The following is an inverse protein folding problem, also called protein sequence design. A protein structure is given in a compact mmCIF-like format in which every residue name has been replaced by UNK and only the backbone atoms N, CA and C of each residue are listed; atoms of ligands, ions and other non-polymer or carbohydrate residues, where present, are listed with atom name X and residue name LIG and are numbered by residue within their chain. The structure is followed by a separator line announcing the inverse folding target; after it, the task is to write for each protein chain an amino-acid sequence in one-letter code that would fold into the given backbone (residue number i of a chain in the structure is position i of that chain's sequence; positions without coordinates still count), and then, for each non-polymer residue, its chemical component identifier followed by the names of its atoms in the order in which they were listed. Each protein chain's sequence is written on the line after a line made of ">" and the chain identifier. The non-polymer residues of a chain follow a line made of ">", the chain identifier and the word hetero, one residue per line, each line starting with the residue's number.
data_IF_645395882672
#
_entry.id   IF_645395882672
#
_cell.length_a   1.000
_cell.length_b   1.000
_cell.length_c   1.000
_cell.angle_alpha   90.00
_cell.angle_beta   90.00
_cell.angle_gamma   90.00
#
_symmetry.space_group_name_H-M   'P 1'
#
loop_
_entity.id
_entity.type
_entity.pdbx_description
1 polymer ?
#
# COMPACT_ATOMS: atom_id res chain seq x y z
N UNK A 1 31.74 26.74 -0.04
CA UNK A 1 30.70 25.68 -0.98
C UNK A 1 29.53 27.11 -1.19
N UNK A 2 29.33 27.13 -2.81
CA UNK A 2 27.94 28.16 -2.70
C UNK A 2 26.74 27.34 -2.26
N UNK A 3 25.87 28.32 -2.13
CA UNK A 3 24.10 28.13 -2.39
C UNK A 3 23.73 28.38 -3.60
N UNK A 4 22.74 27.34 -4.77
CA UNK A 4 21.58 26.41 -4.06
C UNK A 4 21.46 25.20 -5.27
N UNK A 5 20.96 24.38 -4.40
CA UNK A 5 19.73 23.69 -5.53
C UNK A 5 18.57 23.56 -5.16
N UNK A 6 17.39 24.29 -5.95
CA UNK A 6 15.73 24.30 -5.62
C UNK A 6 15.63 22.81 -6.25
N UNK A 7 16.14 22.45 -6.92
CA UNK A 7 15.83 21.24 -7.71
C UNK A 7 16.60 20.37 -7.94
N UNK A 8 16.53 18.90 -7.46
CA UNK A 8 17.46 18.17 -7.31
C UNK A 8 16.31 16.55 -7.61
N UNK A 9 17.01 15.17 -8.57
CA UNK A 9 16.37 14.05 -8.33
C UNK A 9 16.94 13.38 -7.68
N UNK A 10 15.93 12.17 -7.07
CA UNK A 10 16.61 11.55 -5.85
C UNK A 10 15.70 10.05 -6.44
N UNK A 11 17.03 8.79 -6.58
CA UNK A 11 16.22 7.78 -7.50
C UNK A 11 17.09 6.77 -6.56
N UNK A 12 16.51 5.81 -6.23
CA UNK A 12 16.70 4.86 -5.65
C UNK A 12 15.76 3.70 -6.27
N UNK A 13 16.18 2.37 -5.73
CA UNK A 13 15.67 1.21 -6.71
C UNK A 13 15.01 0.22 -5.44
N UNK A 14 13.86 -0.20 -5.71
CA UNK A 14 13.45 -1.13 -5.04
C UNK A 14 12.93 -2.07 -5.63
N UNK A 15 13.28 -3.66 -4.76
CA UNK A 15 13.09 -4.90 -5.09
C UNK A 15 11.32 -5.19 -4.90
N UNK A 16 10.71 -6.63 -5.80
CA UNK A 16 9.53 -6.93 -5.39
C UNK A 16 9.52 -7.35 -4.06
N UNK A 17 10.33 -7.86 -3.38
CA UNK A 17 10.18 -8.16 -2.00
C UNK A 17 10.32 -6.92 -1.09
N UNK A 18 10.01 -6.22 -1.28
CA UNK A 18 9.97 -4.87 -0.91
C UNK A 18 10.94 -4.42 0.01
N UNK A 19 12.32 -4.60 -0.70
CA UNK A 19 13.31 -3.85 0.10
C UNK A 19 14.07 -2.76 -0.94
N UNK A 20 14.49 -1.44 -0.32
CA UNK A 20 15.19 -0.65 -1.25
C UNK A 20 16.66 -1.06 -1.03
N UNK A 21 17.25 -1.26 -2.55
CA UNK A 21 18.81 -1.46 -2.36
C UNK A 21 19.30 -0.77 -2.27
N UNK A 22 20.59 -0.66 -1.46
CA UNK A 22 21.92 -0.26 -0.93
C UNK A 22 22.21 1.09 -1.43
N UNK A 23 22.25 1.28 -2.42
CA UNK A 23 22.31 2.18 -3.50
C UNK A 23 21.96 3.30 -4.19
N UNK A 24 21.87 4.40 -4.47
CA UNK A 24 20.54 4.82 -5.00
C UNK A 24 21.72 6.44 -5.56
N UNK A 25 21.00 6.97 -6.88
CA UNK A 25 21.32 7.56 -7.66
C UNK A 25 20.83 9.39 -7.05
N UNK A 26 21.95 10.32 -7.01
CA UNK A 26 21.29 11.55 -6.84
C UNK A 26 21.87 12.59 -7.73
N UNK A 27 20.97 13.53 -8.08
CA UNK A 27 21.32 14.68 -9.55
C UNK A 27 21.16 16.01 -8.88
N UNK A 28 22.30 16.73 -8.41
CA UNK A 28 22.01 17.96 -8.08
C UNK A 28 22.12 19.00 -9.59
N UNK A 29 20.91 19.95 -9.25
CA UNK A 29 21.11 21.34 -9.88
C UNK A 29 22.29 22.00 -10.16
N UNK A 30 23.13 22.22 -11.00
CA UNK A 30 24.01 23.76 -11.30
C UNK A 30 23.95 24.51 -12.14
N UNK A 31 24.61 25.19 -11.81
CA UNK A 31 24.93 26.18 -13.30
C UNK A 31 25.54 25.50 -14.19
N UNK A 32 26.30 24.49 -14.06
CA UNK A 32 26.69 23.87 -15.35
C UNK A 32 26.33 22.34 -15.28
N UNK A 33 26.79 21.58 -16.27
CA UNK A 33 25.96 20.40 -16.63
C UNK A 33 26.45 19.55 -15.61
N UNK A 34 27.58 19.68 -15.28
CA UNK A 34 28.80 19.05 -14.14
C UNK A 34 29.08 19.71 -12.96
N UNK A 35 30.05 18.97 -11.72
CA UNK A 35 29.99 19.58 -11.24
C UNK A 35 31.85 20.28 -11.58
N UNK A 36 31.96 21.77 -11.03
CA UNK A 36 33.20 22.14 -11.52
C UNK A 36 34.18 21.45 -10.67
N UNK A 37 35.90 21.80 -10.56
CA UNK A 37 36.81 20.85 -10.22
C UNK A 37 37.44 20.90 -8.87
N UNK A 38 36.75 22.19 -8.49
CA UNK A 38 37.12 22.47 -7.00
C UNK A 38 35.71 21.69 -6.33
N UNK A 39 34.52 21.63 -6.65
CA UNK A 39 33.37 20.86 -6.16
C UNK A 39 33.71 19.31 -6.13
N UNK A 40 34.34 19.00 -6.83
CA UNK A 40 34.11 17.62 -6.98
C UNK A 40 35.19 16.78 -6.10
N UNK A 41 36.75 18.34 -5.94
CA UNK A 41 37.59 17.29 -4.92
C UNK A 41 37.16 17.57 -3.76
N UNK A 42 36.42 18.79 -3.33
CA UNK A 42 35.80 18.79 -1.63
C UNK A 42 34.45 18.11 -1.63
N UNK A 43 33.77 17.69 -2.54
CA UNK A 43 32.26 16.88 -2.05
C UNK A 43 32.60 15.28 -1.72
N UNK A 44 32.35 15.13 0.05
CA UNK A 44 32.41 14.22 0.01
C UNK A 44 31.30 12.90 0.05
N UNK A 45 31.36 11.75 -0.91
CA UNK A 45 30.35 11.32 -1.42
C UNK A 45 30.16 10.05 -0.49
N UNK A 46 29.32 9.42 0.55
CA UNK A 46 28.49 8.50 1.06
C UNK A 46 28.86 7.36 -0.08
N UNK A 47 29.39 6.08 0.43
CA UNK A 47 29.39 5.04 -0.58
C UNK A 47 27.99 4.90 -1.25
N UNK A 48 26.96 4.96 -0.37
CA UNK A 48 25.34 4.50 -0.25
C UNK A 48 24.73 5.36 -1.66
N UNK A 49 25.52 6.23 -1.83
CA UNK A 49 24.95 7.42 -3.34
C UNK A 49 26.00 7.26 -4.69
N UNK A 50 25.18 7.93 -5.44
CA UNK A 50 26.52 8.06 -6.74
C UNK A 50 25.57 9.63 -7.10
N UNK A 51 26.40 10.45 -7.05
CA UNK A 51 25.68 11.88 -7.10
C UNK A 51 26.42 12.34 -8.90
N UNK A 52 25.71 12.93 -8.81
CA UNK A 52 25.85 13.56 -10.57
C UNK A 52 25.10 15.20 -10.48
N UNK A 53 25.58 15.91 -11.35
CA UNK A 53 25.37 17.65 -11.57
C UNK A 53 24.28 17.39 -12.66
N UNK A 54 23.03 18.42 -13.15
CA UNK A 54 22.80 19.13 -14.28
C UNK A 54 22.36 20.03 -14.02
N UNK A 55 21.88 21.30 -15.21
CA UNK A 55 21.59 22.41 -15.43
C UNK A 55 20.09 22.38 -14.93
N UNK A 56 19.28 21.46 -14.53
CA UNK A 56 17.97 21.51 -13.91
C UNK A 56 17.67 20.54 -12.59
N UNK A 57 18.46 19.68 -12.71
CA UNK A 57 18.47 19.03 -11.46
C UNK A 57 17.73 17.84 -12.09
N UNK A 58 17.18 17.59 -13.41
CA UNK A 58 16.38 16.37 -13.93
C UNK A 58 17.54 15.76 -14.59
N UNK A 59 17.04 14.28 -15.15
CA UNK A 59 17.75 13.37 -15.23
C UNK A 59 17.65 13.30 -16.92
N UNK A 60 18.55 12.82 -17.74
CA UNK A 60 19.05 12.96 -19.03
C UNK A 60 19.15 11.77 -19.42
N UNK A 61 18.95 11.25 -20.77
CA UNK A 61 19.71 9.88 -20.88
C UNK A 61 21.08 9.22 -20.99
N UNK A 62 22.16 10.26 -20.74
CA UNK A 62 23.75 10.06 -20.32
C UNK A 62 23.64 9.84 -18.73
N UNK A 63 22.41 10.50 -17.91
CA UNK A 63 22.46 10.01 -16.76
C UNK A 63 22.09 8.77 -15.97
N UNK A 64 21.25 8.38 -16.82
CA UNK A 64 20.39 7.34 -16.90
C UNK A 64 21.42 6.13 -17.01
N UNK A 65 22.16 6.23 -17.94
CA UNK A 65 22.86 5.47 -18.65
C UNK A 65 23.97 5.15 -17.09
N UNK A 66 24.76 6.29 -16.37
CA UNK A 66 25.35 6.40 -15.30
C UNK A 66 24.62 5.75 -14.16
N UNK A 67 23.24 5.98 -14.02
CA UNK A 67 22.15 5.33 -13.09
C UNK A 67 22.13 3.95 -13.24
N UNK A 68 22.17 3.12 -14.56
CA UNK A 68 22.41 1.65 -15.00
C UNK A 68 23.14 1.28 -14.79
N UNK A 69 24.44 1.61 -15.18
CA UNK A 69 25.72 1.40 -15.26
C UNK A 69 26.70 1.61 -13.67
N UNK A 70 26.58 2.36 -13.12
CA UNK A 70 27.10 2.75 -11.45
C UNK A 70 26.32 2.50 -10.36
N UNK A 71 24.75 1.78 -10.50
CA UNK A 71 23.56 2.09 -9.41
C UNK A 71 23.39 0.74 -9.79
N UNK A 72 22.32 0.20 -10.76
CA UNK A 72 21.59 -0.54 -10.64
C UNK A 72 22.63 -1.96 -11.29
N UNK A 73 23.04 -1.88 -12.24
CA UNK A 73 24.04 -3.01 -12.66
C UNK A 73 24.95 -3.95 -11.79
N UNK A 74 25.42 -3.54 -10.89
CA UNK A 74 26.64 -4.14 -9.72
C UNK A 74 25.52 -4.58 -8.44
N UNK A 75 24.52 -4.61 -8.25
CA UNK A 75 23.42 -5.07 -7.22
C UNK A 75 22.25 -5.91 -7.79
N UNK A 76 22.19 -6.32 -8.93
CA UNK A 76 21.90 -7.50 -9.56
C UNK A 76 22.83 -8.32 -10.28
N UNK A 77 22.94 -9.39 -9.08
CA UNK A 77 23.57 -10.66 -9.54
C UNK A 77 23.19 -11.72 -10.01
N UNK A 78 21.61 -11.78 -10.67
CA UNK A 78 21.22 -12.65 -10.91
C UNK A 78 19.71 -12.69 -12.24
N UNK A 79 19.28 -13.79 -12.42
CA UNK A 79 18.46 -13.45 -13.18
C UNK A 79 17.23 -12.17 -12.61
N UNK A 80 16.77 -11.57 -13.22
CA UNK A 80 15.43 -9.96 -12.71
C UNK A 80 15.08 -9.63 -13.72
N UNK A 81 14.05 -9.11 -13.32
CA UNK A 81 12.82 -8.40 -14.24
C UNK A 81 12.88 -6.81 -13.73
N UNK A 82 13.19 -6.18 -14.51
CA UNK A 82 13.00 -4.66 -14.26
C UNK A 82 11.80 -4.02 -15.03
N UNK A 83 11.07 -2.92 -14.56
CA UNK A 83 10.19 -1.99 -14.57
C UNK A 83 10.60 -0.67 -14.89
N UNK A 84 10.63 -0.44 -15.97
CA UNK A 84 10.71 1.28 -16.60
C UNK A 84 9.72 1.98 -17.02
N UNK A 85 9.47 3.14 -16.27
CA UNK A 85 8.82 4.28 -17.04
C UNK A 85 8.95 5.13 -18.34
N UNK A 86 7.77 4.85 -19.28
CA UNK A 86 7.77 5.03 -20.68
C UNK A 86 8.28 6.63 -21.17
N UNK A 87 9.17 7.21 -20.32
CA UNK A 87 9.89 8.64 -20.75
C UNK A 87 10.64 8.07 -21.44
N UNK A 88 10.65 9.15 -22.27
CA UNK A 88 11.86 9.08 -23.52
C UNK A 88 13.50 8.66 -23.00
N UNK A 89 13.26 9.45 -21.81
CA UNK A 89 15.03 9.33 -21.35
C UNK A 89 15.43 7.89 -20.70
N UNK A 90 13.98 6.84 -20.11
CA UNK A 90 14.18 5.52 -20.03
C UNK A 90 13.39 4.73 -20.98
N UNK A 91 12.95 5.13 -22.07
CA UNK A 91 11.97 4.05 -22.78
C UNK A 91 13.13 3.11 -23.86
N UNK A 92 14.08 3.46 -23.73
CA UNK A 92 15.04 3.29 -24.88
C UNK A 92 15.81 1.68 -24.71
N UNK A 93 15.20 0.75 -25.22
CA UNK A 93 15.20 -0.66 -25.12
C UNK A 93 16.20 -1.40 -25.58
N UNK A 94 16.82 -0.67 -26.91
CA UNK A 94 17.70 -1.07 -27.54
C UNK A 94 19.39 -0.83 -26.64
N UNK A 95 19.42 0.32 -26.00
CA UNK A 95 20.64 1.04 -24.97
C UNK A 95 20.33 0.24 -23.69
N UNK A 96 19.16 -0.10 -23.25
CA UNK A 96 18.99 -0.85 -21.55
C UNK A 96 19.76 -2.13 -21.73
N UNK A 97 19.27 -2.85 -23.23
CA UNK A 97 20.05 -4.28 -23.68
C UNK A 97 20.96 -4.43 -23.77
N UNK A 98 21.69 -3.22 -23.76
CA UNK A 98 23.46 -3.13 -24.14
C UNK A 98 24.04 -3.03 -22.83
N UNK A 99 23.35 -2.08 -21.53
CA UNK A 99 23.90 -2.42 -20.41
C UNK A 99 23.35 -3.57 -19.46
N UNK A 100 22.70 -4.85 -20.09
CA UNK A 100 23.32 -5.83 -19.36
C UNK A 100 23.00 -7.03 -19.93
N UNK A 101 23.97 -6.61 -20.76
CA UNK A 101 23.64 -8.05 -22.04
C UNK A 101 24.41 -8.89 -21.49
N UNK A 102 25.36 -9.10 -20.31
CA UNK A 102 25.78 -9.87 -19.43
C UNK A 102 24.95 -10.34 -18.32
N UNK A 103 23.56 -10.47 -18.28
CA UNK A 103 22.96 -10.35 -17.28
C UNK A 103 21.74 -10.89 -18.03
N UNK A 104 20.74 -12.24 -17.26
CA UNK A 104 19.63 -12.54 -17.68
C UNK A 104 18.60 -11.60 -17.05
N UNK A 105 18.04 -10.60 -17.97
CA UNK A 105 17.14 -9.77 -17.68
C UNK A 105 16.20 -9.59 -18.72
N UNK A 106 15.45 -9.40 -17.74
CA UNK A 106 13.67 -9.41 -18.59
C UNK A 106 13.35 -7.67 -18.52
N UNK A 107 13.09 -7.05 -19.56
CA UNK A 107 13.08 -5.18 -19.31
C UNK A 107 11.34 -5.22 -19.82
N UNK A 108 10.55 -4.35 -18.97
CA UNK A 108 9.69 -4.35 -19.08
C UNK A 108 9.45 -2.54 -19.55
N UNK A 109 8.41 -1.99 -20.04
CA UNK A 109 8.28 -0.82 -19.83
C UNK A 109 6.74 -0.72 -19.89
N UNK A 110 6.29 0.08 -18.88
CA UNK A 110 4.84 0.85 -18.71
C UNK A 110 4.04 1.23 -19.63
N UNK A 111 2.94 0.92 -20.05
CA UNK A 111 2.39 1.81 -21.04
C UNK A 111 2.04 3.44 -21.00
N UNK A 112 1.97 3.67 -22.43
CA UNK A 112 1.81 5.76 -22.26
C UNK A 112 0.93 5.87 -21.56
N UNK A 113 0.87 6.87 -20.53
CA UNK A 113 -0.34 7.49 -19.92
C UNK A 113 -0.39 6.55 -18.99
N UNK A 114 -0.07 5.09 -18.36
CA UNK A 114 -0.03 4.46 -17.45
C UNK A 114 0.59 5.31 -15.90
N UNK A 115 1.91 6.02 -16.26
CA UNK A 115 2.13 6.71 -14.96
C UNK A 115 1.43 7.23 -13.83
N UNK A 116 0.59 7.99 -14.45
CA UNK A 116 -0.41 8.27 -13.00
C UNK A 116 -1.34 7.04 -12.42
N UNK A 117 -1.21 5.89 -12.61
CA UNK A 117 -1.69 4.29 -12.61
C UNK A 117 -0.25 3.43 -11.48
N UNK A 118 0.45 3.67 -12.20
CA UNK A 118 1.28 2.93 -11.82
C UNK A 118 2.50 3.36 -11.00
N UNK A 119 2.94 4.63 -10.28
CA UNK A 119 3.80 5.16 -9.83
C UNK A 119 3.58 4.73 -8.58
N UNK A 120 3.68 3.73 -7.70
CA UNK A 120 3.58 2.80 -6.31
C UNK A 120 4.03 4.02 -5.73
N UNK A 121 5.87 4.26 -5.78
CA UNK A 121 7.05 4.70 -5.10
C UNK A 121 6.58 6.22 -5.35
N UNK A 122 6.24 6.85 -6.26
CA UNK A 122 5.68 8.16 -6.19
C UNK A 122 5.50 8.78 -5.54
N UNK A 123 3.82 8.09 -5.01
CA UNK A 123 2.95 8.51 -4.12
C UNK A 123 3.13 8.09 -2.56
N UNK A 124 3.33 6.87 -2.76
CA UNK A 124 3.90 6.28 -1.44
C UNK A 124 5.36 6.85 -0.53
N UNK A 125 6.04 5.68 -1.00
CA UNK A 125 7.66 5.55 -0.79
C UNK A 125 8.35 6.87 -1.10
N UNK A 126 8.28 8.00 -2.15
CA UNK A 126 9.43 9.07 -2.16
C UNK A 126 8.77 10.17 -1.65
N UNK A 127 7.42 10.15 -1.06
CA UNK A 127 6.25 11.30 -0.60
C UNK A 127 6.56 11.17 0.97
N UNK A 128 7.14 9.98 1.81
CA UNK A 128 7.21 9.40 3.30
C UNK A 128 8.64 9.66 2.97
N UNK A 129 9.86 9.50 2.20
CA UNK A 129 11.24 10.06 1.84
C UNK A 129 11.06 11.63 2.07
N UNK A 130 10.28 12.45 1.05
CA UNK A 130 9.97 13.65 0.91
C UNK A 130 10.02 14.22 2.68
N UNK A 131 8.38 13.97 2.95
CA UNK A 131 8.36 14.16 4.40
C UNK A 131 9.06 14.11 5.26
N UNK A 132 10.53 13.10 5.51
CA UNK A 132 11.45 12.68 6.22
C UNK A 132 12.35 14.00 6.49
N UNK A 133 12.87 13.97 5.01
CA UNK A 133 13.75 15.27 4.23
C UNK A 133 12.66 16.84 5.51
N UNK A 134 11.97 17.28 4.96
CA UNK A 134 11.05 18.42 5.60
C UNK A 134 10.83 18.13 6.93
N UNK A 135 10.71 17.02 7.27
CA UNK A 135 10.96 17.37 8.95
C UNK A 135 11.78 17.31 9.89
N UNK A 136 13.15 16.79 9.14
CA UNK A 136 14.22 16.98 9.42
C UNK A 136 14.55 18.44 9.51
N UNK A 137 14.65 18.90 8.27
CA UNK A 137 14.47 20.52 7.77
C UNK A 137 13.99 21.34 8.56
N UNK A 138 12.80 21.16 8.86
CA UNK A 138 12.09 21.78 10.04
C UNK A 138 12.87 21.63 11.43
N UNK A 139 12.74 20.54 12.19
CA UNK A 139 13.32 20.66 13.76
C UNK A 139 15.33 21.04 13.11
N UNK A 140 15.93 21.25 12.11
CA UNK A 140 17.18 22.18 12.50
C UNK A 140 16.59 23.48 12.28
N UNK A 141 15.80 23.82 11.97
CA UNK A 141 15.08 25.19 12.03
C UNK A 141 14.47 25.98 13.08
N UNK A 142 13.79 24.88 13.56
CA UNK A 142 13.17 25.09 15.19
C UNK A 142 14.45 25.72 16.35
N UNK A 143 15.32 24.69 16.04
CA UNK A 143 16.07 24.34 17.32
C UNK A 143 17.57 25.22 17.03
N UNK A 144 17.88 26.07 16.27
CA UNK A 144 18.13 26.92 15.27
C UNK A 144 19.61 26.20 15.36
N UNK A 145 19.53 25.17 15.07
CA UNK A 145 21.47 24.86 15.13
C UNK A 145 21.94 25.15 14.15
N UNK A 146 23.42 25.68 14.32
CA UNK A 146 24.05 26.09 13.24
C UNK A 146 24.90 25.47 12.33
N UNK A 147 23.76 24.16 11.75
CA UNK A 147 23.96 23.67 10.40
C UNK A 147 23.85 24.47 9.37
N UNK A 148 24.39 24.58 8.66
CA UNK A 148 24.37 25.69 7.29
C UNK A 148 23.46 24.03 6.60
N UNK A 149 22.29 24.59 5.70
CA UNK A 149 21.51 23.67 5.42
C UNK A 149 21.48 23.53 3.82
N UNK A 150 22.02 24.84 3.67
CA UNK A 150 21.91 25.10 2.05
C UNK A 150 23.37 24.94 1.17
N UNK A 151 24.42 23.81 1.62
CA UNK A 151 25.69 23.45 1.60
C UNK A 151 24.92 22.35 0.88
N UNK A 152 25.39 22.10 -0.29
CA UNK A 152 26.00 20.56 -1.15
C UNK A 152 26.12 18.98 -0.12
N UNK A 153 26.87 19.57 0.65
CA UNK A 153 27.93 18.45 1.57
C UNK A 153 26.32 17.95 2.18
N UNK A 154 25.19 18.80 2.92
CA UNK A 154 24.42 18.47 3.55
C UNK A 154 23.35 17.90 3.15
N UNK A 155 22.91 17.91 2.01
CA UNK A 155 22.01 17.45 1.05
C UNK A 155 22.78 16.46 0.79
N UNK A 156 23.08 15.79 0.43
CA UNK A 156 23.88 14.48 0.16
C UNK A 156 24.33 13.62 1.34
N UNK A 157 24.63 14.03 2.48
CA UNK A 157 24.38 13.59 3.65
C UNK A 157 23.08 13.01 4.48
N UNK A 158 22.05 14.20 4.20
CA UNK A 158 20.69 14.31 4.48
C UNK A 158 19.94 13.00 3.52
N UNK A 159 20.06 12.88 2.34
CA UNK A 159 19.68 11.88 1.57
C UNK A 159 19.64 10.25 1.71
N UNK A 160 21.91 10.39 2.16
CA UNK A 160 22.47 9.30 2.52
C UNK A 160 21.72 8.50 3.84
N UNK A 161 21.26 9.55 4.92
CA UNK A 161 20.98 9.04 6.23
C UNK A 161 19.42 8.75 5.89
N UNK A 162 18.60 9.33 5.20
CA UNK A 162 17.18 8.92 4.72
C UNK A 162 17.38 7.56 3.98
N UNK A 163 17.94 7.25 2.99
CA UNK A 163 18.35 6.55 2.52
C UNK A 163 18.87 5.09 3.28
N UNK A 164 19.53 5.12 4.07
CA UNK A 164 20.24 4.46 4.84
C UNK A 164 19.28 3.71 5.92
N UNK A 165 18.31 5.01 6.58
CA UNK A 165 17.30 4.41 7.18
C UNK A 165 15.84 3.44 7.27
N UNK A 166 15.56 4.21 6.14
CA UNK A 166 14.20 3.37 4.81
C UNK A 166 14.82 2.16 4.34
N UNK A 167 16.10 1.50 4.03
CA UNK A 167 17.00 0.52 3.96
C UNK A 167 16.57 -0.62 5.33
N UNK A 168 15.99 0.51 6.49
CA UNK A 168 16.07 -1.31 7.46
C UNK A 168 14.82 -2.17 7.63
N UNK A 169 14.70 -3.18 8.02
CA UNK A 169 14.25 -4.17 7.91
C UNK A 169 12.67 -3.87 8.51
N UNK A 170 12.63 -3.14 9.43
CA UNK A 170 11.17 -2.59 9.89
C UNK A 170 10.15 -1.70 8.67
N UNK A 171 11.07 -1.28 7.78
CA UNK A 171 10.15 -0.78 6.06
C UNK A 171 9.90 -1.41 5.46
N UNK A 172 10.65 -2.58 5.70
CA UNK A 172 10.12 -3.24 4.49
C UNK A 172 8.64 -3.74 3.91
N UNK A 173 7.79 -3.79 5.32
CA UNK A 173 6.33 -4.33 4.77
C UNK A 173 5.99 -3.09 4.27
N UNK A 174 6.57 -2.06 4.84
CA UNK A 174 5.84 -0.29 4.03
C UNK A 174 6.19 -0.15 2.48
N UNK A 175 7.29 -0.65 2.59
CA UNK A 175 7.80 -0.41 0.81
C UNK A 175 7.12 -1.43 0.19
N UNK A 176 7.00 -2.75 0.79
CA UNK A 176 5.98 -3.52 0.05
C UNK A 176 4.45 -3.67 -0.42
N UNK A 177 4.14 -3.02 0.94
CA UNK A 177 2.52 -2.45 0.64
C UNK A 177 2.81 -1.30 -0.44
N UNK A 178 3.47 -0.32 -0.26
CA UNK A 178 4.08 0.90 -1.73
C UNK A 178 4.06 0.38 -2.87
N UNK A 179 4.67 -0.78 -2.92
CA UNK A 179 4.96 -1.67 -3.94
C UNK A 179 3.62 -2.41 -4.64
N UNK A 180 2.51 -3.29 -3.84
CA UNK A 180 1.92 -3.93 -4.13
C UNK A 180 0.19 -2.97 -4.31
N UNK A 181 0.27 -2.09 -3.15
CA UNK A 181 -1.30 -1.20 -3.18
C UNK A 181 -1.26 -0.67 -4.25
N UNK A 182 -0.53 -0.48 -5.23
CA UNK A 182 -0.57 0.52 -7.02
C UNK A 182 -0.26 -0.35 -7.90
N UNK A 183 0.72 -1.43 -8.13
CA UNK A 183 0.89 -2.11 -8.86
C UNK A 183 -0.14 -3.35 -9.69
N UNK A 184 -0.88 -3.74 -8.29
CA UNK A 184 -1.40 -4.52 -8.72
C UNK A 184 -2.99 -4.19 -8.57
N UNK A 185 -3.46 -3.13 -7.76
CA UNK A 185 -4.72 -2.54 -8.03
C UNK A 185 -4.88 -1.92 -9.61
N UNK A 186 -4.00 -1.95 -9.92
CA UNK A 186 -4.33 -1.33 -11.60
C UNK A 186 -3.93 -2.35 -12.41
N UNK A 187 -2.69 -3.53 -12.15
CA UNK A 187 -2.98 -4.65 -12.99
C UNK A 187 -3.68 -5.51 -12.59
N UNK A 188 -4.84 -5.68 -11.78
CA UNK A 188 -5.89 -6.31 -11.33
C UNK A 188 -7.38 -5.52 -12.28
N UNK A 189 -7.35 -4.54 -12.72
CA UNK A 189 -8.22 -3.70 -13.36
C UNK A 189 -8.47 -4.49 -15.29
N UNK A 190 -7.33 -4.75 -15.66
CA UNK A 190 -7.24 -5.08 -17.58
C UNK A 190 -7.02 -6.73 -17.17
N UNK A 191 -6.31 -7.43 -16.26
CA UNK A 191 -6.14 -9.21 -16.41
C UNK A 191 -7.55 -9.68 -15.33
N UNK A 192 -8.19 -8.74 -14.90
CA UNK A 192 -10.01 -9.53 -14.50
C UNK A 192 -10.42 -9.50 -15.62
N UNK A 193 -9.64 -10.93 -16.71
CA UNK A 193 -10.34 -11.67 -17.70
C UNK A 193 -11.21 -10.80 -18.64
N UNK A 194 -10.20 -10.83 -19.92
CA UNK A 194 -10.69 -11.11 -21.46
C UNK A 194 -12.34 -12.24 -21.10
N UNK A 195 -13.24 -12.24 -20.89
CA UNK A 195 -14.53 -13.71 -21.06
C UNK A 195 -14.59 -14.04 -19.97
N UNK A 196 -14.48 -13.68 -18.44
CA UNK A 196 -15.34 -14.07 -17.34
C UNK A 196 -16.32 -13.24 -17.35
N UNK A 197 -17.97 -13.49 -17.38
CA UNK A 197 -19.12 -12.40 -17.31
C UNK A 197 -18.13 -11.34 -15.61
N UNK A 198 -18.60 -10.27 -15.63
CA UNK A 198 -18.40 -9.38 -14.08
C UNK A 198 -19.66 -10.13 -13.75
N UNK A 199 -19.49 -10.40 -12.01
CA UNK A 199 -20.51 -10.75 -11.17
C UNK A 199 -21.65 -10.20 -11.36
N UNK A 200 -21.41 -8.86 -12.24
CA UNK A 200 -22.60 -8.33 -12.47
C UNK A 200 -23.51 -8.93 -13.86
N UNK A 201 -23.53 -9.83 -14.10
CA UNK A 201 -24.51 -10.66 -14.69
C UNK A 201 -25.37 -11.92 -14.28
N UNK A 202 -25.36 -11.79 -13.22
CA UNK A 202 -26.03 -12.82 -13.19
C UNK A 202 -27.17 -12.04 -11.70
N UNK A 203 -28.47 -12.16 -11.61
CA UNK A 203 -29.25 -11.27 -11.34
C UNK A 203 -29.40 -9.85 -11.52
N UNK A 204 -30.44 -9.92 -12.47
CA UNK A 204 -31.56 -8.67 -12.95
C UNK A 204 -32.83 -9.26 -12.14
N UNK A 205 -33.02 -9.10 -11.27
CA UNK A 205 -34.84 -9.04 -10.50
C UNK A 205 -35.04 -7.95 -9.88
N UNK A 206 -34.00 -7.20 -9.35
CA UNK A 206 -34.13 -6.42 -8.11
C UNK A 206 -33.44 -4.76 -7.94
N UNK A 207 -33.02 -3.81 -7.74
CA UNK A 207 -31.90 -2.66 -8.21
C UNK A 207 -32.38 -2.31 -7.06
N UNK A 208 -31.57 -2.96 -6.18
CA UNK A 208 -30.82 -2.40 -4.32
C UNK A 208 -29.56 -1.71 -4.98
N UNK A 209 -29.68 0.10 -4.42
CA UNK A 209 -28.36 0.59 -5.32
C UNK A 209 -27.20 0.53 -3.38
N UNK A 210 -26.68 -0.76 -3.25
CA UNK A 210 -25.84 -0.71 -2.59
C UNK A 210 -24.43 -1.61 -3.12
N UNK A 211 -23.36 -1.81 -2.72
CA UNK A 211 -22.30 -2.65 -2.91
C UNK A 211 -22.43 -3.85 -1.85
N UNK A 212 -22.07 -4.78 -2.09
CA UNK A 212 -22.08 -5.87 -0.75
C UNK A 212 -20.95 -5.24 0.21
N UNK A 213 -19.71 -4.91 -0.36
CA UNK A 213 -18.90 -4.24 0.46
C UNK A 213 -18.03 -2.91 -0.27
N UNK A 214 -17.63 -2.00 0.43
CA UNK A 214 -16.49 -1.16 0.14
C UNK A 214 -15.74 -1.39 1.00
N UNK A 215 -14.01 -1.34 0.11
CA UNK A 215 -12.86 -1.23 0.48
C UNK A 215 -12.40 0.13 0.52
N UNK A 216 -11.84 0.42 1.54
CA UNK A 216 -11.23 2.10 1.37
C UNK A 216 -9.63 1.99 1.85
N UNK A 217 -8.50 2.23 1.42
CA UNK A 217 -7.21 1.74 2.16
C UNK A 217 -7.44 0.10 2.54
N UNK A 218 -7.05 0.02 4.03
CA UNK A 218 -7.16 -1.13 4.21
C UNK A 218 -8.27 -1.43 5.34
N UNK A 219 -9.42 -0.55 5.57
CA UNK A 219 -10.41 -0.73 5.91
C UNK A 219 -11.88 -1.07 5.29
N UNK A 220 -12.34 -2.47 5.21
CA UNK A 220 -13.49 -3.10 4.67
C UNK A 220 -14.86 -2.61 5.02
N UNK A 221 -15.75 -2.11 4.57
CA UNK A 221 -16.93 -1.46 4.97
C UNK A 221 -18.22 -2.45 4.34
N UNK A 222 -18.58 -3.61 5.42
CA UNK A 222 -19.28 -4.27 4.77
C UNK A 222 -20.79 -4.14 4.62
N UNK A 223 -21.62 -4.07 3.53
CA UNK A 223 -23.09 -4.18 4.00
C UNK A 223 -23.75 -4.83 4.72
N UNK A 224 -24.91 -5.14 5.11
CA UNK A 224 -26.20 -5.50 6.36
C UNK A 224 -26.12 -7.19 5.58
N UNK A 225 -25.77 -8.06 6.04
CA UNK A 225 -26.07 -9.41 5.63
C UNK A 225 -27.33 -10.15 6.60
N UNK A 226 -28.36 -10.58 5.79
CA UNK A 226 -29.47 -11.14 6.12
C UNK A 226 -28.87 -12.88 6.12
N UNK A 227 -29.73 -13.50 6.80
CA UNK A 227 -29.82 -15.23 5.96
C UNK A 227 -30.29 -15.57 4.92
N UNK A 228 -29.94 -14.58 3.67
CA UNK A 228 -30.11 -15.35 2.30
C UNK A 228 -28.89 -16.60 1.84
N UNK A 229 -29.48 -17.25 0.94
CA UNK A 229 -29.13 -18.10 -0.12
C UNK A 229 -28.43 -17.49 -1.26
N UNK A 230 -27.00 -17.14 -1.68
CA UNK A 230 -26.57 -16.57 -2.53
C UNK A 230 -26.83 -17.47 -3.92
N UNK A 231 -27.30 -18.64 -3.52
CA UNK A 231 -27.82 -19.35 -5.02
C UNK A 231 -29.15 -19.16 -5.53
N UNK A 232 -29.80 -19.35 -4.34
CA UNK A 232 -31.81 -19.13 -4.08
C UNK A 232 -32.21 -17.60 -4.60
N UNK A 233 -31.47 -16.90 -3.62
CA UNK A 233 -31.84 -15.94 -3.16
C UNK A 233 -33.15 -15.36 -2.16
N UNK A 234 -33.21 -16.57 -1.54
CA UNK A 234 -34.19 -16.64 -0.59
C UNK A 234 -33.56 -17.14 1.18
N UNK A 235 -34.47 -16.62 2.17
CA UNK A 235 -33.99 -16.97 3.36
C UNK A 235 -34.30 -18.31 3.09
N UNK A 236 -32.73 -18.63 4.08
CA UNK A 236 -32.40 -20.25 4.39
C UNK A 236 -33.70 -20.93 4.88
N UNK A 237 -34.35 -20.21 6.29
CA UNK A 237 -34.95 -20.74 7.36
C UNK A 237 -35.65 -19.77 7.52
N UNK A 238 -37.10 -19.75 8.38
CA UNK A 238 -37.64 -19.31 9.24
C UNK A 238 -37.56 -18.86 10.81
N UNK A 239 -35.88 -19.76 10.98
CA UNK A 239 -35.62 -19.76 12.37
C UNK A 239 -34.33 -19.11 12.50
N UNK A 240 -34.02 -18.61 13.81
CA UNK A 240 -33.04 -17.35 13.97
C UNK A 240 -31.55 -18.34 14.15
N UNK A 241 -31.60 -19.15 14.15
CA UNK A 241 -30.41 -20.19 14.14
C UNK A 241 -29.73 -20.29 12.70
N UNK A 242 -30.61 -21.10 11.63
CA UNK A 242 -30.27 -20.79 10.18
C UNK A 242 -29.34 -19.64 9.88
N UNK A 243 -30.80 -18.03 10.18
CA UNK A 243 -30.57 -17.07 8.73
C UNK A 243 -29.19 -16.40 10.03
N UNK A 244 -28.97 -16.52 11.19
CA UNK A 244 -27.91 -15.83 11.83
C UNK A 244 -26.86 -16.45 11.24
N UNK A 245 -26.59 -17.84 10.78
CA UNK A 245 -25.72 -18.99 10.61
C UNK A 245 -24.97 -18.51 9.20
N UNK A 246 -26.29 -18.36 7.84
CA UNK A 246 -26.17 -18.32 6.78
C UNK A 246 -25.26 -16.67 6.71
N UNK A 247 -26.40 -15.44 7.55
CA UNK A 247 -25.55 -14.06 7.68
C UNK A 247 -24.28 -14.26 7.63
N UNK A 248 -23.52 -14.46 8.39
CA UNK A 248 -22.39 -15.26 9.11
C UNK A 248 -21.32 -15.52 8.28
N UNK A 249 -21.66 -16.88 7.22
CA UNK A 249 -20.87 -17.43 6.26
C UNK A 249 -21.11 -15.84 4.77
N UNK A 250 -22.05 -15.69 4.75
CA UNK A 250 -22.10 -14.46 3.31
C UNK A 250 -21.01 -13.29 4.05
N UNK A 251 -21.46 -12.81 5.06
CA UNK A 251 -19.89 -11.74 5.88
C UNK A 251 -18.92 -12.65 5.65
N UNK A 252 -18.21 -14.17 5.88
CA UNK A 252 -17.15 -14.68 5.71
C UNK A 252 -16.91 -14.15 3.72
N UNK A 253 -17.57 -14.93 3.18
CA UNK A 253 -17.11 -15.13 1.52
C UNK A 253 -16.83 -13.50 1.52
N UNK A 254 -17.69 -12.47 1.74
CA UNK A 254 -17.27 -11.20 0.91
C UNK A 254 -15.90 -10.87 1.90
N UNK A 255 -15.52 -10.58 2.95
CA UNK A 255 -14.78 -10.67 3.26
C UNK A 255 -13.58 -11.01 2.56
N UNK A 256 -13.62 -12.59 2.40
CA UNK A 256 -12.88 -13.34 1.56
C UNK A 256 -12.42 -12.47 0.65
N UNK A 257 -13.69 -12.47 -0.24
CA UNK A 257 -13.64 -11.39 -1.67
C UNK A 257 -12.58 -10.48 -1.35
N UNK A 258 -12.56 -9.31 -0.44
CA UNK A 258 -11.79 -8.41 -0.05
C UNK A 258 -10.67 -8.53 0.46
N UNK A 259 -10.11 -9.86 0.61
CA UNK A 259 -8.63 -9.94 1.37
C UNK A 259 -8.46 -10.07 2.70
N UNK A 260 -9.54 -10.18 3.73
CA UNK A 260 -10.15 -10.47 4.89
C UNK A 260 -10.65 -11.77 5.58
N UNK A 261 -10.92 -11.51 6.62
CA UNK A 261 -12.04 -12.28 7.47
C UNK A 261 -12.38 -11.75 8.74
N UNK A 262 -12.92 -12.83 9.19
CA UNK A 262 -13.90 -12.58 10.43
C UNK A 262 -13.07 -12.41 11.41
N UNK A 263 -11.64 -13.06 11.93
CA UNK A 263 -10.76 -12.50 12.62
C UNK A 263 -10.64 -10.99 12.34
N UNK A 264 -10.85 -10.25 11.44
CA UNK A 264 -10.19 -8.78 10.99
C UNK A 264 -11.11 -7.99 11.33
N UNK A 265 -12.38 -8.08 11.80
CA UNK A 265 -13.39 -7.45 12.15
C UNK A 265 -13.50 -6.44 13.37
N UNK A 266 -13.05 -5.55 13.04
CA UNK A 266 -13.06 -4.65 14.39
C UNK A 266 -14.72 -4.34 15.44
N UNK A 267 -15.94 -4.24 14.14
CA UNK A 267 -16.75 -3.49 14.96
C UNK A 267 -18.31 -4.50 14.04
N UNK A 268 -18.97 -5.38 14.53
CA UNK A 268 -20.17 -5.33 14.33
C UNK A 268 -21.51 -4.22 14.73
N UNK A 269 -22.44 -4.29 13.99
CA UNK A 269 -23.98 -4.25 14.96
C UNK A 269 -24.75 -5.47 14.00
N UNK A 270 -25.56 -5.76 15.29
CA UNK A 270 -26.46 -6.94 14.65
C UNK A 270 -27.84 -6.22 14.94
N UNK A 271 -28.75 -6.33 14.14
CA UNK A 271 -30.26 -5.89 14.02
C UNK A 271 -31.13 -7.42 14.08
N UNK A 272 -32.08 -7.52 15.30
CA UNK A 272 -32.73 -8.01 15.57
C UNK A 272 -34.58 -7.98 15.45
N UNK A 273 -35.60 -9.04 15.15
CA UNK A 273 -36.84 -8.44 14.69
C UNK A 273 -37.33 -8.98 16.22
N UNK A 274 -36.64 -9.41 17.08
CA UNK A 274 -37.10 -10.07 18.46
C UNK A 274 -36.26 -10.21 19.29
N UNK A 275 -36.43 -9.81 20.53
CA UNK A 275 -35.01 -10.32 21.47
C UNK A 275 -35.21 -11.00 22.39
N UNK A 276 -36.21 -11.89 21.86
CA UNK A 276 -36.23 -13.17 22.42
C UNK A 276 -35.37 -14.13 21.98
N UNK A 277 -34.77 -13.59 20.69
CA UNK A 277 -33.80 -14.49 19.68
C UNK A 277 -32.37 -14.19 20.05
N UNK A 278 -32.29 -13.23 20.94
CA UNK A 278 -30.64 -12.82 21.43
C UNK A 278 -30.03 -13.72 21.84
N UNK A 279 -30.03 -14.77 22.91
CA UNK A 279 -29.52 -15.35 23.61
C UNK A 279 -28.82 -16.52 22.42
N UNK A 280 -30.19 -16.92 21.43
CA UNK A 280 -29.95 -17.95 20.60
C UNK A 280 -28.87 -17.64 19.41
N UNK A 281 -28.88 -16.29 19.00
CA UNK A 281 -28.43 -15.85 18.06
C UNK A 281 -26.48 -15.94 18.68
N UNK A 282 -26.54 -15.22 19.53
CA UNK A 282 -25.37 -15.15 20.83
C UNK A 282 -24.28 -16.19 20.12
N UNK A 283 -25.30 -17.33 20.92
CA UNK A 283 -24.50 -18.83 20.67
C UNK A 283 -24.03 -19.45 19.23
N UNK A 284 -24.65 -18.97 18.29
CA UNK A 284 -24.33 -19.25 16.73
C UNK A 284 -23.00 -18.28 16.46
N UNK A 285 -23.43 -16.55 16.86
CA UNK A 285 -22.31 -15.50 16.34
C UNK A 285 -21.34 -16.12 17.23
N UNK A 286 -21.09 -16.54 18.88
CA UNK A 286 -19.78 -16.81 19.18
C UNK A 286 -18.86 -17.62 18.16
N UNK A 287 -19.41 -19.08 17.96
CA UNK A 287 -19.06 -20.13 17.20
C UNK A 287 -18.28 -20.15 16.10
N UNK A 288 -18.67 -19.00 15.41
CA UNK A 288 -17.68 -18.22 13.92
C UNK A 288 -16.39 -17.83 14.89
N UNK A 289 -15.99 -17.56 16.04
CA UNK A 289 -14.75 -16.87 16.37
C UNK A 289 -13.79 -17.64 17.09
N UNK A 290 -12.58 -17.48 16.89
CA UNK A 290 -11.49 -18.91 16.56
C UNK A 290 -11.22 -18.90 18.34
N UNK A 291 -11.58 -17.83 18.87
CA UNK A 291 -11.21 -17.58 20.34
C UNK A 291 -12.14 -16.60 21.05
N UNK A 292 -12.72 -17.49 22.34
CA UNK A 292 -13.83 -16.82 23.38
C UNK A 292 -13.11 -15.07 23.94
N UNK A 293 -12.45 -14.73 23.90
CA UNK A 293 -12.13 -13.39 24.17
C UNK A 293 -11.11 -12.51 23.08
N UNK A 294 -11.59 -12.60 22.09
CA UNK A 294 -10.92 -11.94 20.67
C UNK A 294 -12.79 -11.47 19.96
N UNK A 295 -13.81 -11.18 20.44
CA UNK A 295 -14.87 -10.73 19.68
C UNK A 295 -14.73 -9.44 19.28
N UNK A 296 -15.31 -8.91 18.24
CA UNK A 296 -15.83 -7.40 17.68
C UNK A 296 -16.08 -6.73 18.62
N UNK A 297 -15.84 -5.26 18.64
CA UNK A 297 -16.85 -4.48 18.96
C UNK A 297 -18.27 -4.31 18.80
N UNK A 298 -19.14 -4.60 19.34
CA UNK A 298 -20.62 -5.08 18.84
C UNK A 298 -21.95 -4.18 19.60
N UNK A 299 -22.96 -3.39 18.90
CA UNK A 299 -24.25 -2.93 18.93
C UNK A 299 -24.85 -3.97 18.55
N UNK A 300 -25.77 -4.33 19.39
CA UNK A 300 -27.34 -5.01 18.87
C UNK A 300 -28.54 -4.25 19.68
N UNK A 301 -29.05 -4.08 18.46
CA UNK A 301 -30.38 -3.62 18.38
C UNK A 301 -31.65 -4.01 18.05
N UNK A 302 -32.79 -4.13 18.58
CA UNK A 302 -34.09 -4.61 18.37
C UNK A 302 -34.75 -3.67 17.16
N UNK A 303 -35.20 -3.68 16.37
CA UNK A 303 -35.80 -3.19 14.92
C UNK A 303 -37.49 -3.53 14.40
N UNK A 304 -37.87 -2.53 14.27
CA UNK A 304 -39.76 -3.89 13.86
C UNK A 304 -39.57 -4.04 12.60
N UNK A 305 -38.22 -4.01 11.59
CA UNK A 305 -38.83 -5.25 10.35
C UNK A 305 -37.02 -5.06 9.87
N UNK A 306 -36.89 -6.35 9.09
CA UNK A 306 -35.55 -6.34 8.16
C UNK A 306 -35.97 -6.30 6.82
N UNK A 307 -35.49 -6.05 5.82
CA UNK A 307 -35.48 -6.76 4.53
C UNK A 307 -36.20 -8.09 4.35
N UNK A 308 -36.48 -8.64 3.26
CA UNK A 308 -37.14 -10.07 3.29
C UNK A 308 -37.94 -10.59 4.38
N UNK A 309 -38.18 -9.98 5.31
CA UNK A 309 -39.37 -10.24 6.72
C UNK A 309 -37.43 -11.39 7.49
N UNK A 310 -36.50 -10.71 7.25
CA UNK A 310 -35.45 -11.64 7.68
C UNK A 310 -35.55 -11.37 9.47
N UNK A 311 -34.80 -12.30 10.19
CA UNK A 311 -34.92 -12.11 11.57
C UNK A 311 -33.68 -11.15 12.27
N UNK A 312 -32.75 -11.39 11.42
CA UNK A 312 -31.19 -11.26 11.89
C UNK A 312 -30.58 -10.63 10.48
N UNK A 313 -29.91 -9.48 11.05
CA UNK A 313 -28.88 -8.78 9.85
C UNK A 313 -27.66 -8.40 10.52
N UNK A 314 -26.90 -8.44 9.97
CA UNK A 314 -25.38 -8.11 10.64
C UNK A 314 -24.37 -7.44 9.57
N UNK A 315 -24.16 -6.03 10.03
CA UNK A 315 -23.29 -5.55 9.53
C UNK A 315 -22.27 -5.29 10.14
N UNK A 316 -20.86 -5.00 9.45
CA UNK A 316 -19.51 -5.02 10.17
C UNK A 316 -18.02 -4.42 9.01
N UNK A 317 -17.31 -4.15 9.89
CA UNK A 317 -16.22 -3.05 9.83
C UNK A 317 -15.01 -3.87 9.93
N UNK A 318 -14.23 -4.17 8.58
CA UNK A 318 -13.05 -5.26 9.12
C UNK A 318 -12.12 -4.40 8.93
N UNK A 319 -10.61 -5.29 9.19
CA UNK A 319 -9.09 -4.89 8.59
C UNK A 319 -8.99 -5.74 7.14
N UNK A 320 -8.30 -5.75 6.28
CA UNK A 320 -7.33 -6.62 5.57
C UNK A 320 -6.41 -7.19 6.14
N UNK A 321 -6.07 -8.63 5.83
CA UNK A 321 -5.44 -9.41 6.86
C UNK A 321 -3.98 -9.08 7.37
N UNK A 322 -3.46 -8.13 6.32
CA UNK A 322 -1.70 -7.43 6.06
C UNK A 322 -2.14 -6.42 7.33
N UNK A 323 -2.98 -5.72 7.87
CA UNK A 323 -3.09 -4.90 8.58
C UNK A 323 -3.07 -5.42 10.16
N UNK A 324 -4.00 -6.22 10.49
CA UNK A 324 -4.23 -6.40 12.01
C UNK A 324 -2.80 -7.23 12.15
N UNK A 325 -1.97 -8.03 11.38
CA UNK A 325 -1.06 -9.21 11.12
C UNK A 325 0.47 -8.11 12.00
N UNK A 326 0.27 -6.70 11.22
CA UNK A 326 1.88 -5.98 11.34
C UNK A 326 1.56 -4.86 12.90
N UNK A 327 -0.14 -4.54 13.15
CA UNK A 327 -0.55 -4.52 14.42
C UNK A 327 -0.14 -5.15 15.54
N UNK A 328 -0.36 -6.49 15.75
CA UNK A 328 0.16 -7.36 16.39
C UNK A 328 1.86 -7.33 16.89
N UNK A 329 2.70 -6.82 15.85
CA UNK A 329 3.97 -6.38 16.26
C UNK A 329 4.10 -5.44 17.26
N UNK A 330 3.10 -3.81 16.43
CA UNK A 330 3.09 -2.77 17.25
C UNK A 330 2.15 -3.19 18.62
N UNK A 331 2.85 -2.79 19.96
CA UNK A 331 2.12 -2.96 20.92
C UNK A 331 1.39 -1.51 21.13
N UNK A 332 0.51 -1.17 20.29
CA UNK A 332 -0.27 -0.44 20.29
C UNK A 332 -1.98 -0.34 20.42
N UNK A 333 -2.74 -1.29 20.06
CA UNK A 333 -3.62 -1.13 20.76
C UNK A 333 -3.66 -1.63 22.53
N UNK A 334 -3.92 -0.55 23.53
CA UNK A 334 -4.45 -1.01 25.07
C UNK A 334 -5.92 -0.80 24.08
N UNK A 335 -6.28 -2.43 24.32
CA UNK A 335 -7.68 -2.82 24.64
C UNK A 335 -8.03 -1.63 25.99
N UNK A 336 -9.09 -0.46 26.22
CA UNK A 336 -9.82 -0.12 26.89
C UNK A 336 -11.07 -1.29 27.77
N UNK A 337 -10.68 -2.33 27.95
CA UNK A 337 -11.62 -2.70 29.01
C UNK A 337 -11.67 -1.89 30.12
N UNK A 338 -13.29 -1.32 29.70
CA UNK A 338 -13.83 -0.35 30.70
C UNK A 338 -14.96 -1.98 31.43
N UNK A 339 -14.55 -2.41 32.43
CA UNK A 339 -15.69 -3.14 33.35
C UNK A 339 -16.86 -2.48 33.45
N UNK A 340 -18.18 -1.70 33.64
CA UNK A 340 -18.75 -1.39 34.10
C UNK A 340 -20.28 -2.07 34.52
N UNK A 341 -20.12 -2.46 35.96
CA UNK A 341 -21.42 -2.74 36.59
C UNK A 341 -22.71 -2.77 35.76
#
# INVERSE_FOLDING_TARGET
>A
MNNITHSYTVQPITSADGQLLHKFFLILQEKEKEFGERVEKDLIVPPNVVVRASKSGKSSNEKHRIFLNEVLSPLVDRKFLLFLDCWPTQADLKKLRTVFAHQDSQLLIFPKGSTGYIQPQDLSLFRSWRFIHEKIEHYIHVNRTEMNLNKRQYFVNMHSIIHNQLCAPQFKNHILSCFYTQIMRNIKLEYLCPGTPSAAHILNTYFVPYNPAIQINHIVYLSGQIGIDPITNQLVSDDIQNQTKQALHNIQTILHAAGSDLNQIARCVVLLTDMNDYQLMNQIYASFFLSNDDYPARTTLAVQSLPANAKVEIECTAYTRWYKNDLAHANCHRRLIISSY
#
